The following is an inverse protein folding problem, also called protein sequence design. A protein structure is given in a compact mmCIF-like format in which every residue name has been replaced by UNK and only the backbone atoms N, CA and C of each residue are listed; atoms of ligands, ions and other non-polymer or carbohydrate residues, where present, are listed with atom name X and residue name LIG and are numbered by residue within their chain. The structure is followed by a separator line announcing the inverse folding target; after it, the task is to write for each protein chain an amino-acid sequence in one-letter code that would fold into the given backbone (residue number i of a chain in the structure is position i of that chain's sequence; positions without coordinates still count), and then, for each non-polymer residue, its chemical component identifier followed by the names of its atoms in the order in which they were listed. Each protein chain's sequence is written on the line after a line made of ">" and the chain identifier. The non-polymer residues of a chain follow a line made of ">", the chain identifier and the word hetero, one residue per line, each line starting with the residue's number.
data_IF_552604842804
#
_entry.id   IF_552604842804
#
_cell.length_a   1.000
_cell.length_b   1.000
_cell.length_c   1.000
_cell.angle_alpha   90.00
_cell.angle_beta   90.00
_cell.angle_gamma   90.00
#
_symmetry.space_group_name_H-M   'P 1'
#
loop_
_entity.id
_entity.type
_entity.pdbx_description
1 polymer ?
#
# COMPACT_ATOMS: atom_id res chain seq x y z
N UNK A 1 -11.49 -0.07 3.92
CA UNK A 1 -10.76 -1.39 3.79
C UNK A 1 -9.33 -1.30 4.14
N UNK A 2 -8.95 -2.55 4.66
CA UNK A 2 -7.61 -3.12 4.96
C UNK A 2 -6.69 -3.83 4.11
N UNK A 3 -6.30 -3.55 3.39
CA UNK A 3 -5.34 -4.61 2.42
C UNK A 3 -3.97 -5.33 3.67
N UNK A 4 -3.64 -4.60 4.65
CA UNK A 4 -2.72 -5.40 5.54
C UNK A 4 -3.12 -4.25 6.35
N UNK A 5 -1.92 -4.82 7.88
CA UNK A 5 -1.71 -3.76 9.22
C UNK A 5 -0.48 -3.92 9.99
N UNK A 6 -0.14 -3.30 10.94
CA UNK A 6 1.20 -3.58 11.09
C UNK A 6 0.86 -4.53 12.72
N UNK A 7 1.59 -5.60 12.58
CA UNK A 7 1.56 -6.64 13.03
C UNK A 7 2.77 -7.24 13.37
N UNK A 8 2.81 -8.57 14.21
CA UNK A 8 4.17 -9.53 14.52
C UNK A 8 4.92 -9.68 13.15
N UNK A 9 3.97 -10.07 12.16
CA UNK A 9 4.29 -10.59 10.73
C UNK A 9 4.10 -9.57 9.57
N UNK A 10 3.78 -8.49 9.98
CA UNK A 10 3.76 -7.27 8.59
C UNK A 10 4.20 -6.11 8.84
N UNK A 11 5.45 -5.48 8.64
CA UNK A 11 6.02 -4.13 8.70
C UNK A 11 5.50 -2.96 8.13
N UNK A 12 4.00 -3.61 7.44
CA UNK A 12 3.35 -2.80 6.75
C UNK A 12 2.04 -2.57 6.91
N UNK A 13 1.42 -0.92 7.23
CA UNK A 13 -0.08 -0.60 7.23
C UNK A 13 -0.55 0.01 6.09
N UNK A 14 -1.07 -0.96 5.08
CA UNK A 14 -2.15 -0.29 3.96
C UNK A 14 -3.73 -0.32 4.02
N UNK A 15 -4.05 0.49 3.96
CA UNK A 15 -6.24 0.76 3.44
C UNK A 15 -6.13 1.67 2.25
N UNK A 16 -7.18 1.66 2.42
CA UNK A 16 -8.28 2.60 1.13
C UNK A 16 -8.95 3.58 1.51
N UNK A 17 -8.10 4.71 1.07
CA UNK A 17 -8.54 5.99 1.71
C UNK A 17 -9.94 6.45 2.10
N UNK A 18 -10.28 7.12 2.77
CA UNK A 18 -11.55 7.81 2.57
C UNK A 18 -11.16 9.26 1.48
N UNK A 19 -10.50 9.93 1.26
CA UNK A 19 -9.89 10.85 0.22
C UNK A 19 -9.81 10.16 -0.79
N UNK A 20 -9.94 9.09 -1.26
CA UNK A 20 -9.86 8.46 -2.51
C UNK A 20 -8.18 7.88 -2.69
N UNK A 21 -7.97 6.90 -3.26
CA UNK A 21 -6.49 6.04 -3.54
C UNK A 21 -6.48 5.33 -2.36
N UNK A 22 -5.14 5.00 -2.09
CA UNK A 22 -4.87 3.56 -1.31
C UNK A 22 -3.25 4.30 -0.05
N UNK A 23 -3.10 4.48 1.25
CA UNK A 23 -2.27 4.74 1.97
C UNK A 23 -1.61 3.55 2.62
N UNK A 24 -0.50 3.81 2.44
CA UNK A 24 0.86 3.11 2.92
C UNK A 24 1.04 4.06 4.37
N UNK A 25 0.70 3.58 5.39
CA UNK A 25 0.95 4.18 6.72
C UNK A 25 2.39 4.54 6.90
N UNK A 26 2.70 5.78 7.67
CA UNK A 26 3.90 5.84 8.50
C UNK A 26 5.37 4.84 7.58
N UNK A 27 5.08 5.28 6.01
CA UNK A 27 6.10 4.83 5.05
C UNK A 27 7.40 5.87 4.91
N UNK A 28 8.64 5.09 4.83
CA UNK A 28 9.83 5.56 4.60
C UNK A 28 10.52 5.27 3.72
N UNK A 29 9.41 5.42 2.38
CA UNK A 29 9.67 5.48 0.76
C UNK A 29 8.58 6.22 0.45
N UNK A 30 8.65 7.48 1.15
CA UNK A 30 7.84 8.60 1.09
C UNK A 30 8.95 9.52 0.31
N UNK A 31 9.10 10.34 -1.26
CA UNK A 31 9.79 11.14 -1.76
C UNK A 31 10.32 12.42 -0.87
N UNK A 32 11.72 12.12 -0.91
CA UNK A 32 12.69 12.84 0.26
C UNK A 32 11.84 14.71 0.37
N UNK A 33 11.29 15.02 -0.75
CA UNK A 33 10.12 16.02 -0.89
C UNK A 33 8.37 16.28 0.13
N UNK A 34 8.29 15.48 0.40
CA UNK A 34 6.86 15.77 1.10
C UNK A 34 6.95 15.25 2.71
N UNK A 35 7.24 16.55 3.58
CA UNK A 35 7.34 16.43 4.89
C UNK A 35 7.71 15.48 5.89
N UNK A 36 8.11 15.66 7.32
CA UNK A 36 8.30 14.72 8.11
C UNK A 36 8.45 13.36 7.67
N UNK A 37 9.49 12.70 7.83
CA UNK A 37 10.46 11.22 7.57
C UNK A 37 8.52 10.76 8.86
N UNK A 38 7.70 9.61 7.79
CA UNK A 38 6.38 8.86 8.71
C UNK A 38 5.15 9.69 8.02
N UNK A 39 5.25 10.54 7.30
CA UNK A 39 4.02 10.61 6.50
C UNK A 39 3.53 9.63 5.58
N UNK A 40 1.78 9.17 5.28
CA UNK A 40 1.32 8.53 4.69
C UNK A 40 2.15 8.60 3.08
N UNK A 41 2.39 7.51 2.43
CA UNK A 41 2.90 7.31 0.95
C UNK A 41 1.09 6.87 0.62
N UNK A 42 0.36 8.06 -0.10
CA UNK A 42 -0.72 7.86 -1.45
C UNK A 42 -0.52 7.35 -2.65
N UNK A 43 -0.55 6.34 -3.06
CA UNK A 43 -1.53 5.71 -4.15
C UNK A 43 -2.18 5.97 -4.82
N UNK A 44 -2.47 6.48 -6.32
CA UNK A 44 -3.88 6.68 -6.99
C UNK A 44 -4.43 5.18 -7.00
N UNK A 45 -4.08 3.88 -6.96
CA UNK A 45 -4.73 2.88 -7.89
C UNK A 45 -3.85 1.86 -6.73
N UNK A 46 -4.53 0.44 -7.10
CA UNK A 46 -3.91 -0.40 -6.66
C UNK A 46 -2.65 -1.02 -7.19
N UNK A 47 -2.19 -0.70 -9.01
CA UNK A 47 -1.19 -1.05 -9.23
C UNK A 47 -0.30 -0.51 -8.75
N UNK A 48 -0.23 1.21 -8.52
CA UNK A 48 0.79 1.40 -7.97
C UNK A 48 1.31 1.43 -6.81
N UNK A 49 0.24 0.78 -5.54
CA UNK A 49 0.40 0.44 -4.53
C UNK A 49 0.84 -1.06 -4.35
N UNK A 50 0.99 -2.00 -5.47
CA UNK A 50 1.31 -3.07 -5.62
C UNK A 50 2.65 -2.84 -5.88
N UNK A 51 3.07 -2.18 -7.00
CA UNK A 51 4.78 -1.41 -7.48
C UNK A 51 5.27 -1.49 -5.61
N UNK A 52 4.60 -0.56 -5.16
CA UNK A 52 4.86 0.56 -3.83
C UNK A 52 5.26 -0.70 -2.57
N UNK A 53 4.60 -1.66 -2.83
CA UNK A 53 4.78 -2.83 -1.80
C UNK A 53 6.07 -4.08 -2.29
N UNK A 54 6.38 -4.07 -3.32
CA UNK A 54 7.04 -4.66 -3.79
C UNK A 54 8.52 -4.07 -3.54
N UNK A 55 8.60 -2.52 -3.69
CA UNK A 55 9.98 -1.98 -2.86
C UNK A 55 10.11 -1.90 -1.14
N UNK A 56 9.22 -2.67 -0.64
CA UNK A 56 8.86 -2.76 0.46
C UNK A 56 9.59 -4.33 0.85
N UNK A 57 9.55 -4.95 -0.05
CA UNK A 57 9.87 -6.43 0.19
C UNK A 57 11.41 -6.56 -0.45
N UNK A 58 11.32 -5.44 -1.58
CA UNK A 58 13.14 -5.81 -2.15
C UNK A 58 13.78 -5.17 -0.77
N UNK A 59 13.18 -4.32 -0.28
CA UNK A 59 14.06 -3.64 1.12
C UNK A 59 14.13 -4.67 2.16
N UNK A 60 13.41 -5.85 2.01
CA UNK A 60 13.83 -6.51 3.25
C UNK A 60 12.19 -6.51 4.46
N UNK A 61 11.53 -5.87 4.15
CA UNK A 61 9.82 -5.71 4.56
C UNK A 61 9.28 -6.86 4.76
N UNK A 62 8.88 -7.21 5.86
CA UNK A 62 7.42 -8.42 6.09
C UNK A 62 6.20 -7.53 5.27
N UNK A 63 6.21 -7.98 3.83
CA UNK A 63 4.82 -7.78 3.15
C UNK A 63 4.04 -8.93 3.49
N UNK A 64 2.16 -9.00 3.92
CA UNK A 64 1.64 -10.28 3.70
C UNK A 64 1.64 -10.78 2.49
N UNK A 65 1.36 -11.82 1.77
CA UNK A 65 1.04 -11.85 0.28
C UNK A 65 -0.60 -11.86 -0.15
N UNK A 66 -1.28 -11.98 1.20
CA UNK A 66 -2.95 -11.77 1.55
C UNK A 66 -3.10 -10.29 0.72
N UNK A 67 -2.48 -8.78 0.74
CA UNK A 67 -2.32 -8.06 0.72
C UNK A 67 -2.02 -7.42 -0.71
N UNK A 68 -1.23 -8.18 -1.37
CA UNK A 68 -1.11 -8.40 -3.34
C UNK A 68 -2.54 -8.89 -3.90
N UNK A 69 -3.09 -10.29 -2.87
CA UNK A 69 -4.11 -10.98 -3.39
C UNK A 69 -5.56 -9.92 -3.43
N UNK A 70 -5.55 -9.22 -2.29
CA UNK A 70 -6.74 -8.51 -2.21
C UNK A 70 -6.49 -6.68 -3.36
N UNK A 71 -5.34 -6.43 -3.29
CA UNK A 71 -5.11 -5.44 -4.29
C UNK A 71 -5.24 -5.68 -5.64
N UNK A 72 -5.03 -6.77 -6.27
CA UNK A 72 -5.09 -7.28 -7.42
C UNK A 72 -6.65 -7.88 -8.25
N UNK A 73 -7.76 -8.11 -6.60
CA UNK A 73 -8.56 -8.60 -6.64
C UNK A 73 -9.46 -7.42 -7.02
N UNK A 74 -9.67 -6.04 -6.26
CA UNK A 74 -10.01 -4.84 -6.44
C UNK A 74 -9.57 -4.00 -7.71
N UNK A 75 -8.77 -4.41 -8.04
CA UNK A 75 -8.04 -3.34 -9.48
C UNK A 75 -8.81 -4.35 -10.96
N UNK A 76 -8.95 -5.68 -10.31
CA UNK A 76 -9.44 -6.02 -11.69
C UNK A 76 -11.15 -6.27 -10.94
N UNK A 77 -11.48 -5.73 -10.29
CA UNK A 77 -12.98 -5.50 -9.96
C UNK A 77 -13.29 -3.79 -10.61
N UNK A 78 -12.26 -3.50 -10.21
CA UNK A 78 -12.53 -1.27 -10.93
C UNK A 78 -12.43 -1.62 -12.41
N UNK A 79 -11.60 -3.05 -12.95
CA UNK A 79 -11.48 -3.30 -14.53
C UNK A 79 -12.87 -3.70 -15.39
N UNK A 80 -13.80 -4.40 -14.39
CA UNK A 80 -14.86 -5.63 -14.86
C UNK A 80 -15.89 -4.25 -15.13
N UNK A 81 -15.99 -2.93 -14.04
CA UNK A 81 -17.13 -2.04 -13.41
C UNK A 81 -16.96 -0.45 -14.25
N UNK A 82 -15.84 -0.72 -14.99
CA UNK A 82 -15.58 0.63 -16.19
C UNK A 82 -16.07 0.44 -17.06
#
# INVERSE_FOLDING_TARGET
>A
MSYARFTAESDVYVYASAAGGIECCRCRFIADNQGPARSNAVMVDEDEMIAHLEKHRRAGHRVPDNAFEQLRADRDARAQGA
#
